data_IF_693255139078
#
_entry.id   IF_693255139078
#
_cell.length_a   1.000
_cell.length_b   1.000
_cell.length_c   1.000
_cell.angle_alpha   90.00
_cell.angle_beta   90.00
_cell.angle_gamma   90.00
#
_symmetry.space_group_name_H-M   'P 1'
#
loop_
_entity.id
_entity.type
_entity.pdbx_description
1 polymer ?
#
# COMPACT_ATOMS: atom_id res chain seq x y z
N UNK A 1 22.73 -15.96 -2.73
CA UNK A 1 22.07 -15.50 -2.80
C UNK A 1 20.90 -15.56 -1.81
N UNK A 2 20.21 -14.82 -1.45
CA UNK A 2 18.96 -15.53 -0.62
C UNK A 2 18.04 -15.87 -1.11
N UNK A 3 17.52 -17.12 -0.49
CA UNK A 3 16.22 -18.22 -1.53
C UNK A 3 14.77 -17.98 -0.53
N UNK A 4 13.86 -17.36 -1.01
CA UNK A 4 12.58 -17.47 -0.88
C UNK A 4 11.57 -18.11 -1.52
N UNK A 5 10.64 -19.29 -1.11
CA UNK A 5 9.83 -20.19 -0.95
C UNK A 5 8.33 -19.28 -0.93
N UNK A 6 7.57 -19.24 -1.97
CA UNK A 6 6.33 -19.41 -1.79
C UNK A 6 5.67 -20.08 -1.87
N UNK A 7 4.52 -20.17 -0.90
CA UNK A 7 3.35 -21.23 -1.15
C UNK A 7 2.47 -20.74 -2.39
N UNK A 8 1.72 -21.62 -3.25
CA UNK A 8 0.84 -21.05 -3.40
C UNK A 8 0.08 -22.56 -4.40
N UNK A 9 -1.07 -22.37 -4.78
CA UNK A 9 -2.00 -23.49 -4.78
C UNK A 9 -1.54 -24.35 -5.90
N UNK A 10 -2.08 -25.44 -5.96
CA UNK A 10 -1.70 -26.72 -7.14
C UNK A 10 -2.35 -26.58 -8.24
N UNK A 11 -3.53 -25.64 -8.33
CA UNK A 11 -4.08 -25.06 -9.81
C UNK A 11 -3.37 -23.57 -10.40
N UNK A 12 -2.84 -23.12 -9.70
CA UNK A 12 -1.84 -21.51 -9.96
C UNK A 12 -0.79 -22.19 -10.17
N UNK A 13 -0.01 -23.41 -9.63
CA UNK A 13 1.31 -23.91 -10.15
C UNK A 13 1.47 -24.73 -11.37
N UNK A 14 -0.34 -25.44 -11.61
CA UNK A 14 0.33 -25.84 -13.07
C UNK A 14 -0.10 -25.17 -14.38
N UNK A 15 -1.10 -23.85 -13.98
CA UNK A 15 -1.19 -22.63 -14.46
C UNK A 15 0.58 -22.10 -15.19
N UNK A 16 0.98 -22.02 -13.85
CA UNK A 16 2.87 -21.46 -14.18
C UNK A 16 3.77 -22.51 -15.26
N UNK A 17 3.00 -23.60 -14.95
CA UNK A 17 3.58 -24.86 -15.61
C UNK A 17 3.67 -25.01 -16.79
N UNK A 18 2.77 -24.92 -17.39
CA UNK A 18 2.04 -25.01 -18.72
C UNK A 18 2.61 -23.48 -19.47
N UNK A 19 2.97 -22.42 -19.00
CA UNK A 19 3.56 -21.36 -19.30
C UNK A 19 4.45 -21.16 -19.37
N UNK A 20 5.24 -22.54 -19.72
CA UNK A 20 7.53 -22.66 -19.16
C UNK A 20 7.98 -21.77 -19.52
N UNK A 21 7.52 -20.46 -20.72
CA UNK A 21 8.72 -19.55 -21.43
C UNK A 21 8.19 -18.43 -20.98
N UNK A 22 8.00 -18.46 -19.59
CA UNK A 22 8.18 -16.94 -18.66
C UNK A 22 8.76 -17.43 -17.54
N UNK A 23 9.86 -16.52 -17.37
CA UNK A 23 10.62 -16.39 -16.05
C UNK A 23 9.97 -15.74 -15.03
N UNK A 24 8.78 -17.13 -14.11
CA UNK A 24 8.43 -16.61 -12.94
C UNK A 24 9.34 -15.77 -11.94
N UNK A 25 10.63 -16.07 -11.92
CA UNK A 25 11.50 -15.82 -11.16
C UNK A 25 11.67 -14.32 -10.88
N UNK A 26 11.37 -13.96 -12.32
CA UNK A 26 11.51 -12.42 -12.77
C UNK A 26 10.61 -11.70 -12.31
N UNK A 27 9.32 -12.18 -12.98
CA UNK A 27 7.95 -11.96 -12.95
C UNK A 27 7.35 -11.67 -10.69
N UNK A 28 8.16 -12.62 -9.90
CA UNK A 28 8.16 -12.61 -8.68
C UNK A 28 8.82 -11.12 -8.50
N UNK A 29 9.99 -11.45 -8.66
CA UNK A 29 10.84 -10.39 -8.25
C UNK A 29 10.65 -8.78 -8.75
N UNK A 30 9.91 -8.59 -10.06
CA UNK A 30 9.57 -7.59 -10.03
C UNK A 30 8.54 -6.94 -9.68
N UNK A 31 7.30 -7.65 -9.00
CA UNK A 31 6.07 -7.61 -8.58
C UNK A 31 6.42 -6.84 -7.05
N UNK A 32 7.57 -8.02 -6.45
CA UNK A 32 8.14 -7.76 -4.98
C UNK A 32 9.02 -6.04 -5.00
N UNK A 33 9.60 -5.54 -6.24
CA UNK A 33 10.23 -4.96 -5.95
C UNK A 33 9.42 -3.70 -6.37
N UNK A 34 8.09 -3.71 -7.50
CA UNK A 34 7.21 -2.78 -7.30
C UNK A 34 6.13 -2.86 -6.11
N UNK A 35 6.01 -3.94 -5.39
CA UNK A 35 5.35 -3.44 -3.79
C UNK A 35 6.32 -3.08 -3.03
N UNK A 36 7.71 -3.20 -3.02
CA UNK A 36 8.35 -2.57 -2.41
C UNK A 36 8.11 -0.94 -1.98
N UNK A 37 8.45 -0.26 -3.65
CA UNK A 37 8.28 0.88 -4.23
C UNK A 37 7.05 1.16 -3.72
N UNK A 38 6.31 0.76 -3.67
CA UNK A 38 4.80 1.39 -3.69
C UNK A 38 3.75 1.20 -2.15
N UNK A 39 4.57 0.44 -1.49
CA UNK A 39 4.12 -0.25 -0.36
C UNK A 39 5.22 0.10 1.14
N UNK A 40 5.43 1.00 0.76
CA UNK A 40 5.56 2.14 1.55
C UNK A 40 4.67 3.19 1.49
N UNK A 41 3.57 2.66 1.84
CA UNK A 41 2.37 3.68 1.96
C UNK A 41 2.84 5.29 1.30
N UNK A 42 2.06 5.40 0.55
CA UNK A 42 2.72 7.04 -0.32
C UNK A 42 3.02 7.60 0.63
N UNK A 43 3.51 7.88 1.65
CA UNK A 43 3.26 8.62 3.15
C UNK A 43 3.91 10.53 2.58
N UNK A 44 4.73 10.38 1.72
CA UNK A 44 5.23 11.51 0.86
C UNK A 44 4.11 12.19 -0.10
N UNK A 45 3.36 10.83 -0.74
CA UNK A 45 2.27 11.52 -1.87
C UNK A 45 1.07 12.05 -0.39
N UNK A 46 0.81 11.26 -0.07
CA UNK A 46 -0.37 11.13 1.08
C UNK A 46 0.25 12.47 1.76
N UNK A 47 0.80 12.97 2.39
CA UNK A 47 1.81 14.22 3.31
C UNK A 47 1.48 15.37 1.86
N UNK A 48 1.74 15.43 1.13
CA UNK A 48 2.24 15.77 -0.18
C UNK A 48 0.45 16.24 -0.51
N UNK A 49 -0.19 15.65 -0.75
CA UNK A 49 -1.69 15.78 -0.97
C UNK A 49 -2.29 16.46 -0.11
N UNK A 50 -2.01 16.09 1.66
CA UNK A 50 -2.58 16.76 2.75
C UNK A 50 -2.29 18.03 2.60
N UNK A 51 -0.62 18.70 2.45
CA UNK A 51 -0.37 20.02 2.34
C UNK A 51 -1.14 20.97 1.39
N UNK A 52 -1.55 20.12 0.03
CA UNK A 52 -1.75 20.54 -1.16
C UNK A 52 -3.34 20.83 -0.86
N UNK A 53 -4.19 20.24 0.34
CA UNK A 53 -5.75 20.25 0.51
C UNK A 53 -6.08 21.58 1.84
N UNK A 54 -4.72 21.63 2.24
CA UNK A 54 -5.03 22.32 3.87
C UNK A 54 -5.40 23.79 3.72
N UNK A 55 -6.38 23.59 4.38
CA UNK A 55 -6.83 24.77 4.22
C UNK A 55 -6.75 25.84 5.58
N UNK A 56 -6.54 26.87 5.56
CA UNK A 56 -6.30 27.82 6.82
C UNK A 56 -7.72 28.12 7.30
N UNK A 57 -7.49 27.43 9.16
CA UNK A 57 -8.92 27.67 9.82
C UNK A 57 -9.27 28.53 9.89
N UNK A 58 -10.92 28.76 10.25
CA UNK A 58 -11.26 30.33 10.63
C UNK A 58 -10.53 29.94 12.26
N UNK A 59 -10.52 31.50 12.56
CA UNK A 59 -9.64 31.85 13.95
C UNK A 59 -10.16 31.25 15.07
N UNK A 60 -11.80 30.29 15.13
CA UNK A 60 -12.14 30.04 16.27
C UNK A 60 -12.27 28.60 16.41
N UNK A 61 -11.65 27.62 15.06
CA UNK A 61 -11.45 26.75 14.82
C UNK A 61 -10.41 25.71 15.65
N UNK A 62 -11.07 24.82 16.82
CA UNK A 62 -10.40 24.42 17.90
C UNK A 62 -10.62 22.70 17.17
N UNK A 63 -9.70 22.49 16.39
CA UNK A 63 -9.30 20.85 15.70
C UNK A 63 -9.27 20.11 16.77
N UNK A 64 -9.11 20.32 17.63
CA UNK A 64 -9.47 18.76 18.78
C UNK A 64 -10.45 18.62 19.39
N UNK A 65 -10.96 19.63 19.69
CA UNK A 65 -12.66 19.54 20.02
C UNK A 65 -13.30 18.40 18.72
N UNK A 66 -13.23 19.17 17.54
CA UNK A 66 -13.89 18.33 16.18
C UNK A 66 -13.59 16.82 16.42
N UNK A 67 -12.18 16.65 16.55
CA UNK A 67 -11.48 15.29 16.54
C UNK A 67 -12.22 14.66 17.73
N UNK A 68 -12.02 14.58 18.65
CA UNK A 68 -12.83 14.31 19.98
C UNK A 68 -14.02 13.76 19.36
N UNK A 69 -15.03 14.78 19.34
CA UNK A 69 -16.25 14.75 18.51
C UNK A 69 -16.21 13.28 18.14
N UNK A 70 -15.93 13.81 16.76
CA UNK A 70 -15.69 12.59 15.56
C UNK A 70 -15.64 10.58 16.10
N UNK A 71 -14.21 10.59 16.89
CA UNK A 71 -13.69 9.75 17.39
C UNK A 71 -15.30 9.20 18.64
N UNK A 72 -15.60 9.93 19.41
CA UNK A 72 -17.00 9.76 20.26
C UNK A 72 -18.09 8.87 19.55
N UNK A 73 -18.25 9.94 18.38
CA UNK A 73 -19.32 9.00 17.21
C UNK A 73 -19.45 7.93 16.64
N UNK A 74 -17.71 7.23 17.05
CA UNK A 74 -17.82 6.13 15.98
C UNK A 74 -17.13 4.72 17.20
N UNK A 75 -17.53 5.17 18.59
CA UNK A 75 -18.26 3.95 19.45
C UNK A 75 -19.53 3.94 19.98
#
# INVERSE_FOLDING_TARGET
>A
MPMVTVRVDERLKQEMEKLNYINWSEVIREVVEREIKEGGRNIAEAVLLNERLRKKPPKDWDSTRIIKAWRQRRS
#
